data_IF_261909420936
#
_entry.id   IF_261909420936
#
_cell.length_a   1.000
_cell.length_b   1.000
_cell.length_c   1.000
_cell.angle_alpha   90.00
_cell.angle_beta   90.00
_cell.angle_gamma   90.00
#
_symmetry.space_group_name_H-M   'P 1'
#
loop_
_entity.id
_entity.type
_entity.pdbx_description
1 polymer ?
#
# COMPACT_ATOMS: atom_id res chain seq x y z
N UNK A 1 -21.74 -12.32 13.38
CA UNK A 1 -21.53 -13.37 12.04
C UNK A 1 -20.85 -11.80 10.98
N UNK A 2 -22.26 -10.34 10.73
CA UNK A 2 -22.18 -9.75 10.35
C UNK A 2 -20.63 -8.65 10.76
N UNK A 3 -20.15 -8.49 12.21
CA UNK A 3 -18.85 -7.84 12.27
C UNK A 3 -17.37 -8.85 11.51
N UNK A 4 -17.78 -10.17 11.38
CA UNK A 4 -16.44 -10.98 11.23
C UNK A 4 -16.50 -10.70 10.38
N UNK A 5 -17.32 -10.91 8.71
CA UNK A 5 -17.43 -10.47 7.57
C UNK A 5 -16.54 -9.40 7.29
N UNK A 6 -17.17 -8.42 7.77
CA UNK A 6 -17.06 -7.03 7.72
C UNK A 6 -15.30 -6.57 8.16
N UNK A 7 -14.92 -7.65 9.00
CA UNK A 7 -13.09 -7.50 9.34
C UNK A 7 -12.63 -8.28 8.26
N UNK A 8 -12.90 -9.39 7.99
CA UNK A 8 -11.92 -10.06 6.47
C UNK A 8 -12.51 -9.61 5.72
N UNK A 9 -13.15 -8.67 5.16
CA UNK A 9 -13.63 -7.79 4.03
C UNK A 9 -12.47 -6.34 4.24
N UNK A 10 -12.06 -6.10 5.31
CA UNK A 10 -11.20 -4.93 5.65
C UNK A 10 -9.84 -5.36 5.73
N UNK A 11 -9.73 -6.72 5.88
CA UNK A 11 -8.34 -6.75 5.93
C UNK A 11 -7.76 -7.68 4.45
N UNK A 12 -8.77 -7.83 3.90
CA UNK A 12 -8.68 -8.39 2.26
C UNK A 12 -7.79 -7.03 1.75
N UNK A 13 -9.02 -5.64 1.74
CA UNK A 13 -8.80 -4.81 1.38
C UNK A 13 -7.77 -3.77 1.64
N UNK A 14 -6.91 -3.86 3.27
CA UNK A 14 -5.79 -3.47 4.06
C UNK A 14 -4.49 -4.21 3.02
N UNK A 15 -4.96 -5.45 2.84
CA UNK A 15 -3.38 -6.78 2.00
C UNK A 15 -3.81 -6.07 0.92
N UNK A 16 -4.56 -5.89 -0.10
CA UNK A 16 -5.03 -5.73 -1.64
C UNK A 16 -4.16 -4.27 -1.64
N UNK A 17 -3.80 -3.02 -0.79
CA UNK A 17 -3.56 -1.87 -0.59
C UNK A 17 -2.14 -1.63 -0.68
N UNK A 18 -1.90 -2.79 0.86
CA UNK A 18 -0.37 -2.99 0.79
C UNK A 18 0.35 -3.65 -0.14
N UNK A 19 -0.32 -4.30 -0.99
CA UNK A 19 0.77 -5.24 -2.03
C UNK A 19 0.79 -4.07 -3.23
N UNK A 20 -0.51 -3.57 -3.51
CA UNK A 20 -0.49 -2.68 -4.78
C UNK A 20 0.45 -1.25 -4.42
N UNK A 21 0.91 -1.10 -3.28
CA UNK A 21 1.95 0.02 -3.26
C UNK A 21 2.98 -0.33 -2.75
N UNK A 22 3.47 -1.37 -3.06
CA UNK A 22 4.67 -2.31 -2.70
C UNK A 22 5.62 -3.01 -1.78
N UNK A 23 4.37 -3.10 -0.56
CA UNK A 23 4.99 -3.71 0.58
C UNK A 23 5.15 -5.30 -0.17
N UNK A 24 5.57 -5.94 0.30
CA UNK A 24 6.34 -7.32 0.71
C UNK A 24 5.51 -8.53 0.77
N UNK A 25 5.25 -9.31 0.19
CA UNK A 25 4.22 -10.68 0.75
C UNK A 25 4.15 -11.02 1.97
N UNK A 26 5.57 -11.21 2.70
CA UNK A 26 5.61 -11.68 3.65
C UNK A 26 5.30 -10.68 4.98
N UNK A 27 5.32 -9.89 4.77
CA UNK A 27 4.75 -8.48 5.65
C UNK A 27 3.89 -8.21 5.34
N UNK A 28 2.76 -8.39 4.40
CA UNK A 28 1.40 -8.31 4.10
C UNK A 28 1.10 -9.24 5.37
N UNK A 29 1.08 -10.84 5.09
CA UNK A 29 1.15 -11.75 5.80
C UNK A 29 1.14 -11.26 7.61
N UNK A 30 2.12 -11.21 7.42
CA UNK A 30 2.68 -10.54 9.24
C UNK A 30 1.34 -9.53 9.47
N UNK A 31 1.13 -8.65 8.96
CA UNK A 31 0.20 -7.54 9.17
C UNK A 31 -1.16 -8.29 9.37
N UNK A 32 -1.65 -9.32 8.54
CA UNK A 32 -2.85 -9.39 8.37
C UNK A 32 -3.15 -10.32 9.44
N UNK A 33 -2.22 -11.56 10.29
CA UNK A 33 -2.20 -12.42 11.00
C UNK A 33 -2.17 -11.72 12.49
N UNK A 34 -1.87 -10.17 12.70
CA UNK A 34 -1.57 -9.97 13.48
C UNK A 34 -2.87 -9.08 13.94
N UNK A 35 -3.08 -8.83 13.02
CA UNK A 35 -4.33 -7.72 13.40
C UNK A 35 -6.20 -8.36 13.17
N UNK A 36 -5.73 -9.93 13.11
CA UNK A 36 -6.67 -11.13 12.63
C UNK A 36 -7.02 -11.27 14.10
N UNK A 37 -5.44 -12.15 14.87
CA UNK A 37 -5.31 -12.05 16.19
C UNK A 37 -6.03 -10.79 17.08
N UNK A 38 -5.32 -9.71 17.03
CA UNK A 38 -5.77 -8.53 17.48
C UNK A 38 -7.63 -8.08 17.59
N UNK A 39 -8.39 -8.71 16.69
CA UNK A 39 -9.61 -8.65 16.80
C UNK A 39 -10.04 -9.65 17.27
N UNK A 40 -9.67 -11.03 17.72
CA UNK A 40 -9.75 -12.31 18.50
C UNK A 40 -9.70 -12.99 17.92
N UNK A 41 -9.26 -13.58 16.83
CA UNK A 41 -9.22 -15.00 16.34
C UNK A 41 -7.87 -15.41 16.67
N UNK A 42 -8.15 -17.17 17.15
CA UNK A 42 -7.16 -18.11 17.92
C UNK A 42 -6.09 -18.42 17.02
N UNK A 43 -6.69 -18.53 15.72
CA UNK A 43 -5.87 -18.87 14.63
C UNK A 43 -6.17 -18.01 13.64
N UNK A 44 -5.08 -17.87 12.63
CA UNK A 44 -5.22 -16.95 11.53
C UNK A 44 -4.31 -18.09 10.40
N UNK A 45 -5.01 -18.37 9.60
CA UNK A 45 -4.54 -18.79 8.36
C UNK A 45 -4.16 -17.71 7.01
N UNK A 46 -3.22 -17.22 6.79
CA UNK A 46 -2.68 -15.88 5.75
C UNK A 46 -1.97 -16.69 4.91
N UNK A 47 -2.63 -16.65 3.87
CA UNK A 47 -1.60 -17.03 1.89
C UNK A 47 -2.03 -15.74 1.44
N UNK A 48 -0.87 -14.97 0.53
CA UNK A 48 -0.54 -13.98 0.04
C UNK A 48 0.26 -14.90 -1.01
N UNK A 49 -0.12 -14.51 -2.30
CA UNK A 49 0.58 -14.43 -3.82
C UNK A 49 0.45 -12.69 -4.33
N UNK A 50 1.05 -12.64 -5.23
CA UNK A 50 1.33 -11.30 -5.84
C UNK A 50 -0.35 -11.13 -6.72
N UNK A 51 -1.36 -11.84 -6.80
CA UNK A 51 -2.20 -11.93 -7.11
C UNK A 51 -3.84 -12.25 -6.56
N UNK A 52 -3.79 -12.81 -5.55
CA UNK A 52 -4.45 -13.09 -4.75
C UNK A 52 -4.15 -13.18 -3.50
N UNK A 53 -5.46 -12.87 -2.06
CA UNK A 53 -5.19 -12.79 -0.88
C UNK A 53 -6.34 -14.04 -0.40
N UNK A 54 -6.37 -15.18 0.43
CA UNK A 54 -6.70 -15.83 0.76
C UNK A 54 -6.47 -15.61 2.79
N UNK A 55 -7.81 -15.41 3.18
CA UNK A 55 -7.71 -15.48 5.36
C UNK A 55 -8.97 -15.99 5.20
N UNK A 56 -8.49 -17.35 6.34
CA UNK A 56 -8.88 -17.57 7.38
C UNK A 56 -9.07 -17.41 8.72
N UNK A 57 -9.98 -17.10 9.39
CA UNK A 57 -10.39 -16.91 10.84
C UNK A 57 -10.55 -17.95 11.51
N UNK A 58 -9.87 -18.67 13.07
CA UNK A 58 -10.72 -19.46 13.95
C UNK A 58 -10.50 -18.68 14.98
N UNK A 59 -12.25 -19.07 15.44
CA UNK A 59 -12.18 -18.50 16.39
C UNK A 59 -12.27 -19.76 17.68
N UNK A 60 -12.74 -19.51 19.28
CA UNK A 60 -12.56 -20.25 19.93
C UNK A 60 -13.48 -21.17 20.18
N UNK A 61 -14.59 -20.92 19.67
CA UNK A 61 -16.28 -21.33 19.67
C UNK A 61 -16.08 -22.36 18.75
N UNK A 62 -15.15 -22.56 18.22
CA UNK A 62 -14.75 -23.36 16.48
C UNK A 62 -15.28 -22.90 15.48
N UNK A 63 -15.59 -21.86 15.26
CA UNK A 63 -16.31 -21.10 13.93
C UNK A 63 -14.91 -20.58 13.11
N UNK A 64 -15.21 -20.22 12.05
CA UNK A 64 -13.83 -20.34 11.14
C UNK A 64 -14.84 -19.87 9.75
N UNK A 65 -14.29 -19.08 9.11
CA UNK A 65 -14.45 -18.23 8.23
C UNK A 65 -13.50 -17.61 7.50
N UNK A 66 -13.83 -17.84 6.31
CA UNK A 66 -12.61 -18.23 5.36
C UNK A 66 -13.27 -16.68 3.22
N UNK A 67 -12.77 -15.86 3.63
CA UNK A 67 -12.75 -14.93 2.45
C UNK A 67 -11.49 -14.94 1.59
N UNK A 68 -11.73 -14.95 0.06
CA UNK A 68 -10.63 -14.72 -0.77
C UNK A 68 -10.91 -13.26 -1.95
N UNK A 69 -9.43 -12.69 -2.24
CA UNK A 69 -9.66 -11.67 -2.67
C UNK A 69 -8.82 -11.65 -3.91
N UNK A 70 -8.87 -11.49 -4.97
CA UNK A 70 -8.31 -11.23 -6.40
C UNK A 70 -7.64 -9.80 -6.24
N UNK A 71 -6.01 -9.93 -6.42
CA UNK A 71 -5.63 -8.41 -6.41
C UNK A 71 -5.48 -7.96 -7.95
N UNK A 72 -6.04 -7.11 -8.17
CA UNK A 72 -5.65 -5.74 -9.56
C UNK A 72 -4.39 -4.79 -8.93
N UNK A 73 -3.38 -5.43 -10.12
CA UNK A 73 -2.59 -4.66 -10.01
C UNK A 73 -2.14 -2.81 -10.21
N UNK A 74 -1.85 -2.19 -8.87
CA UNK A 74 -1.75 -1.25 -9.15
C UNK A 74 -0.72 -0.18 -10.09
N UNK A 75 -1.04 0.46 -11.25
CA UNK A 75 0.11 1.27 -11.98
C UNK A 75 0.93 1.73 -11.12
N UNK A 76 0.98 2.48 -10.43
CA UNK A 76 2.29 2.67 -9.29
C UNK A 76 1.89 2.70 -7.89
N UNK A 77 3.19 2.41 -7.43
CA UNK A 77 4.31 2.26 -6.06
C UNK A 77 3.37 3.43 -5.31
N UNK A 78 2.85 3.82 -3.70
CA UNK A 78 3.02 4.57 -3.48
C UNK A 78 3.15 4.73 -1.96
N UNK A 79 4.40 4.75 -1.72
CA UNK A 79 5.05 4.65 -0.21
C UNK A 79 4.80 5.26 0.67
N UNK A 80 3.23 6.50 0.32
CA UNK A 80 2.91 7.35 1.02
C UNK A 80 1.86 6.91 2.18
N UNK A 81 0.98 5.79 0.81
CA UNK A 81 -0.12 5.56 1.22
C UNK A 81 0.22 4.06 2.25
N UNK A 82 1.13 3.52 1.93
CA UNK A 82 1.97 2.10 2.12
C UNK A 82 2.54 2.79 4.05
N UNK A 83 2.86 3.86 4.03
CA UNK A 83 3.06 4.36 5.32
C UNK A 83 1.67 4.88 6.22
N UNK A 84 0.82 5.07 5.85
CA UNK A 84 -0.61 5.90 6.38
C UNK A 84 -1.30 3.81 6.81
N UNK A 85 -1.18 3.22 5.83
CA UNK A 85 -2.43 1.57 6.08
C UNK A 85 -1.05 1.09 7.18
N UNK A 86 0.03 1.08 6.91
CA UNK A 86 1.08 0.71 7.97
C UNK A 86 0.58 1.31 9.90
N UNK A 87 0.35 2.70 9.75
CA UNK A 87 -0.15 3.25 10.82
C UNK A 87 -1.26 2.77 11.45
N UNK A 88 -2.22 2.99 10.81
CA UNK A 88 -3.15 1.86 11.30
C UNK A 88 -3.55 0.79 11.67
N UNK A 89 -2.93 -0.03 10.99
CA UNK A 89 -2.72 -1.45 11.40
C UNK A 89 -2.09 -1.42 12.72
N UNK A 90 -0.93 -0.90 13.08
CA UNK A 90 -0.08 -0.59 14.02
C UNK A 90 -1.11 -0.06 15.65
N UNK A 91 -2.09 1.13 15.03
CA UNK A 91 -2.99 1.67 16.19
C UNK A 91 -3.86 0.22 16.27
N UNK A 92 -4.53 0.06 15.51
CA UNK A 92 -5.58 -1.30 16.15
C UNK A 92 -4.76 -2.33 16.50
N UNK A 93 -3.43 -3.17 16.10
CA UNK A 93 -2.84 -3.89 16.76
C UNK A 93 -2.30 -4.04 18.46
N UNK A 94 -2.31 -2.35 18.89
CA UNK A 94 -1.91 -1.58 19.96
C UNK A 94 -3.51 -1.58 21.00
N UNK A 95 -4.09 -0.98 20.37
CA UNK A 95 -5.79 -0.36 20.95
C UNK A 95 -6.92 -0.94 19.93
N UNK A 96 -7.12 -1.86 20.13
CA UNK A 96 -8.40 -2.41 18.91
C UNK A 96 -9.68 -1.58 19.37
N UNK A 97 -10.16 -0.69 17.90
CA UNK A 97 -11.29 -0.31 17.95
C UNK A 97 -12.45 -0.72 16.61
N UNK A 98 -13.77 -0.32 16.92
CA UNK A 98 -14.47 -1.06 16.18
C UNK A 98 -14.01 -1.33 14.62
N UNK A 99 -14.91 -1.90 13.64
CA UNK A 99 -14.35 -2.72 12.43
C UNK A 99 -15.02 -1.71 11.35
N UNK A 100 -16.15 -0.85 11.81
CA UNK A 100 -16.55 -0.05 10.78
C UNK A 100 -15.33 1.67 10.93
N UNK A 101 -15.35 1.88 12.07
CA UNK A 101 -13.98 2.64 12.24
C UNK A 101 -12.57 2.24 11.39
N UNK A 102 -12.61 1.24 11.44
CA UNK A 102 -11.17 0.37 11.27
C UNK A 102 -11.35 0.47 8.84
N UNK A 103 -12.39 0.20 8.78
CA UNK A 103 -12.87 0.32 7.02
C UNK A 103 -13.03 2.22 6.92
N UNK A 104 -13.69 2.69 7.95
CA UNK A 104 -13.48 4.25 7.20
C UNK A 104 -11.88 4.83 7.11
N UNK A 105 -11.06 4.34 8.05
CA UNK A 105 -10.05 4.69 8.04
C UNK A 105 -8.89 4.20 7.08
N UNK A 106 -9.18 3.14 6.60
CA UNK A 106 -8.62 2.71 5.08
C UNK A 106 -9.02 3.15 4.59
N UNK A 107 -10.37 3.46 3.99
CA UNK A 107 -10.81 4.32 3.09
C UNK A 107 -10.13 5.70 2.67
N UNK A 108 -10.29 6.38 4.09
CA UNK A 108 -9.63 7.67 4.32
C UNK A 108 -8.51 8.06 3.59
N UNK A 109 -7.25 6.76 4.00
CA UNK A 109 -5.74 6.59 3.48
C UNK A 109 -5.77 6.60 2.01
N UNK A 110 -6.40 5.92 1.12
CA UNK A 110 -6.75 5.98 -0.37
C UNK A 110 -7.09 6.80 -0.85
N UNK A 111 -7.11 7.95 -0.38
CA UNK A 111 -7.41 9.03 -1.15
C UNK A 111 -6.69 9.84 -1.05
N UNK A 112 -5.89 9.47 0.01
CA UNK A 112 -4.29 10.90 0.04
C UNK A 112 -3.39 10.63 -0.85
N UNK A 113 -3.85 11.25 -1.67
CA UNK A 113 -2.40 11.46 -2.59
C UNK A 113 -1.27 12.48 -2.50
N UNK A 114 -0.01 11.87 -2.83
CA UNK A 114 1.18 12.42 -2.32
C UNK A 114 0.95 14.06 -3.30
N UNK A 115 1.57 15.03 -2.41
CA UNK A 115 1.71 16.59 -3.29
C UNK A 115 2.47 16.51 -4.25
N UNK A 116 2.05 16.65 -5.75
CA UNK A 116 2.77 16.57 -6.75
C UNK A 116 4.18 17.23 -7.22
N UNK A 117 4.23 18.37 -6.18
CA UNK A 117 5.46 19.41 -5.99
C UNK A 117 6.78 18.20 -5.46
N UNK A 118 6.36 17.52 -4.59
CA UNK A 118 7.10 16.81 -4.24
C UNK A 118 7.93 15.13 -4.82
N UNK A 119 6.75 15.20 -5.83
CA UNK A 119 7.38 14.19 -7.13
C UNK A 119 8.19 14.92 -7.77
N UNK A 120 7.87 16.35 -8.27
CA UNK A 120 9.34 17.09 -9.36
C UNK A 120 10.24 17.17 -8.91
N UNK A 121 10.53 17.75 -7.17
CA UNK A 121 11.51 17.79 -6.42
C UNK A 121 12.69 16.79 -6.14
N UNK A 122 11.84 16.10 -6.39
CA UNK A 122 12.40 14.50 -5.47
C UNK A 122 12.92 14.05 -6.80
N UNK A 123 12.05 13.88 -7.88
CA UNK A 123 12.55 13.50 -9.08
C UNK A 123 14.14 14.64 -10.09
N UNK A 124 14.17 15.64 -9.36
CA UNK A 124 14.79 16.62 -10.37
C UNK A 124 16.53 16.48 -9.22
N UNK A 125 16.32 16.30 -7.97
CA UNK A 125 17.38 16.18 -7.24
C UNK A 125 17.86 14.67 -7.35
N UNK A 126 17.19 13.71 -7.49
CA UNK A 126 17.54 12.06 -7.91
C UNK A 126 18.44 12.00 -9.34
N UNK A 127 17.73 13.00 -10.14
CA UNK A 127 18.93 12.96 -11.46
C UNK A 127 19.67 13.60 -11.24
N UNK A 128 20.26 14.80 -11.29
CA UNK A 128 21.10 15.70 -10.77
C UNK A 128 21.90 15.13 -9.71
N UNK A 129 21.95 14.42 -8.50
CA UNK A 129 22.45 13.78 -7.90
C UNK A 129 23.20 12.53 -8.70
N UNK A 130 22.48 11.44 -9.41
CA UNK A 130 23.09 10.71 -9.70
C UNK A 130 24.21 10.92 -10.87
N UNK A 131 23.86 12.44 -11.20
CA UNK A 131 24.86 12.73 -12.63
C UNK A 131 25.86 12.66 -12.29
N UNK A 132 26.23 13.76 -10.56
CA UNK A 132 27.37 13.72 -10.29
C UNK A 132 27.89 12.44 -9.49
N UNK A 133 26.99 11.42 -9.49
CA UNK A 133 27.95 10.50 -8.76
C UNK A 133 28.29 9.23 -9.61
N UNK A 134 28.38 9.85 -11.16
CA UNK A 134 28.56 9.14 -12.25
C UNK A 134 30.16 10.17 -12.73
N UNK A 135 30.21 11.07 -12.18
CA UNK A 135 31.12 12.22 -13.02
C UNK A 135 30.58 13.12 -13.25
N UNK A 136 29.96 13.42 -13.71
CA UNK A 136 29.42 14.65 -14.04
C UNK A 136 29.44 15.94 -13.71
N UNK A 137 29.76 16.47 -14.55
CA UNK A 137 29.79 18.32 -14.02
C UNK A 137 28.36 19.11 -13.20
N UNK A 138 28.58 20.07 -12.45
CA UNK A 138 27.56 20.71 -11.80
C UNK A 138 26.52 21.22 -13.36
N UNK A 139 26.93 21.12 -14.71
CA UNK A 139 26.21 21.96 -15.72
C UNK A 139 25.43 20.38 -16.30
N UNK A 140 25.92 19.16 -16.00
CA UNK A 140 25.29 18.14 -16.33
C UNK A 140 23.77 17.75 -15.19
N UNK A 141 24.51 17.83 -14.13
CA UNK A 141 23.60 17.85 -13.04
C UNK A 141 22.02 18.51 -13.39
N UNK A 142 22.80 20.15 -13.52
CA UNK A 142 21.30 20.44 -13.83
C UNK A 142 20.49 20.47 -15.11
N UNK A 143 21.26 20.46 -16.33
CA UNK A 143 20.30 19.47 -17.30
C UNK A 143 19.99 18.24 -17.00
N UNK A 144 20.71 17.29 -16.29
CA UNK A 144 19.40 15.88 -15.71
C UNK A 144 18.18 16.05 -15.10
N UNK A 145 18.62 17.32 -14.43
CA UNK A 145 17.42 17.61 -13.54
C UNK A 145 16.51 18.54 -14.41
N UNK A 146 16.62 19.39 -15.10
CA UNK A 146 15.60 19.69 -16.03
C UNK A 146 15.16 18.68 -17.20
N UNK A 147 16.15 18.14 -17.50
CA UNK A 147 15.61 16.45 -18.68
C UNK A 147 14.23 15.93 -17.60
N UNK A 148 14.48 15.64 -16.15
CA UNK A 148 13.60 15.08 -15.31
C UNK A 148 12.21 15.30 -15.24
N UNK A 149 12.61 17.09 -15.15
CA UNK A 149 11.39 18.28 -15.19
C UNK A 149 10.24 17.83 -15.90
N UNK A 150 10.92 17.82 -17.45
CA UNK A 150 10.22 17.79 -18.58
C UNK A 150 10.09 16.10 -18.74
N UNK A 151 10.22 15.44 -18.23
CA UNK A 151 9.70 13.68 -18.72
C UNK A 151 8.79 13.94 -16.98
N UNK A 152 8.62 14.46 -15.93
CA UNK A 152 7.50 14.04 -15.40
C UNK A 152 6.39 15.18 -15.59
N UNK A 153 6.20 16.11 -16.02
CA UNK A 153 5.41 17.18 -16.89
C UNK A 153 4.57 16.16 -17.88
N UNK A 154 5.63 15.53 -18.88
CA UNK A 154 4.79 15.02 -19.85
C UNK A 154 3.94 13.44 -19.53
N UNK A 155 4.66 13.08 -18.33
CA UNK A 155 3.96 11.35 -17.46
C UNK A 155 2.45 12.13 -16.48
N UNK A 156 2.45 13.68 -16.07
CA UNK A 156 1.28 13.70 -15.92
C UNK A 156 0.39 14.32 -17.02
N UNK A 157 0.92 15.14 -18.22
CA UNK A 157 0.07 15.51 -19.24
C UNK A 157 -0.42 14.48 -20.11
N UNK A 158 -0.21 13.42 -20.24
CA UNK A 158 -0.07 12.55 -20.79
C UNK A 158 -0.85 11.20 -20.47
N UNK A 159 -2.26 11.15 -20.79
CA UNK A 159 -2.42 10.00 -19.85
C UNK A 159 -2.18 8.62 -20.51
N UNK A 160 -2.41 7.74 -20.03
CA UNK A 160 -1.30 6.57 -20.33
C UNK A 160 -2.04 5.99 -21.66
N UNK A 161 -1.30 6.22 -22.87
CA UNK A 161 -1.61 5.65 -24.25
C UNK A 161 -1.68 4.55 -24.47
N UNK A 162 -1.45 3.40 -23.21
CA UNK A 162 -1.86 1.86 -23.13
C UNK A 162 -1.94 1.60 -22.22
N UNK A 163 -3.55 1.61 -22.26
CA UNK A 163 -4.30 0.68 -21.63
C UNK A 163 -5.27 -0.10 -22.46
N UNK A 164 -4.88 -1.22 -22.42
CA UNK A 164 -5.11 -2.22 -23.22
C UNK A 164 -4.75 -3.22 -21.58
#
# INVERSE_FOLDING_TARGET
>A
MQDTDLMLHTLLELGESMLADGADVRRVEQTLSRMGKAYGAVRMDVFVITSSIVLTMCFADGSAATQTRRIEKSAMTDFGKLEAINAISRSYCEHPFPVPELYDRLQLSKHCEPARWKLFAGSCLAAGALAAFFGGTALDGLAAGLFALVLCVLQIGLPPLCKN
#
